data_IF_278135400366
#
_entry.id   IF_278135400366
#
_cell.length_a   1.000
_cell.length_b   1.000
_cell.length_c   1.000
_cell.angle_alpha   90.00
_cell.angle_beta   90.00
_cell.angle_gamma   90.00
#
_symmetry.space_group_name_H-M   'P 1'
#
loop_
_entity.id
_entity.type
_entity.pdbx_description
1 polymer ?
#
# COMPACT_ATOMS: atom_id res chain seq x y z
N UNK A 1 -8.44 23.32 -20.83
CA UNK A 1 -9.39 23.84 -20.19
C UNK A 1 -10.55 24.48 -20.94
N UNK A 2 -9.86 24.68 -22.70
CA UNK A 2 -10.64 24.71 -23.76
C UNK A 2 -11.42 23.49 -24.07
N UNK A 3 -10.93 22.51 -24.15
CA UNK A 3 -11.43 21.19 -24.24
C UNK A 3 -12.75 21.07 -23.09
N UNK A 4 -12.67 21.16 -22.08
CA UNK A 4 -13.78 21.10 -20.78
C UNK A 4 -14.55 21.99 -21.36
N UNK A 5 -14.43 23.06 -21.44
CA UNK A 5 -15.38 24.57 -21.64
C UNK A 5 -16.42 24.12 -22.46
N UNK A 6 -15.62 23.55 -23.73
CA UNK A 6 -16.38 23.11 -25.45
C UNK A 6 -17.24 22.11 -24.71
N UNK A 7 -16.78 20.93 -24.20
CA UNK A 7 -17.70 19.80 -23.55
C UNK A 7 -18.92 20.21 -22.72
N UNK A 8 -18.69 21.01 -21.92
CA UNK A 8 -19.56 21.35 -20.86
C UNK A 8 -20.27 22.59 -21.63
N UNK A 9 -20.34 23.00 -22.24
CA UNK A 9 -20.83 24.20 -22.95
C UNK A 9 -21.22 25.36 -22.60
N UNK A 10 -19.96 25.68 -21.76
CA UNK A 10 -19.95 26.93 -20.67
C UNK A 10 -18.35 27.59 -20.93
N UNK A 11 -18.57 28.87 -20.37
CA UNK A 11 -17.24 29.81 -20.55
C UNK A 11 -15.92 28.84 -19.65
N UNK A 12 -14.53 29.34 -20.75
CA UNK A 12 -13.55 28.91 -19.98
C UNK A 12 -12.83 29.74 -18.21
N UNK A 13 -13.44 31.12 -18.45
CA UNK A 13 -14.08 31.83 -16.91
C UNK A 13 -14.48 31.27 -15.98
N UNK A 14 -15.78 30.37 -16.22
CA UNK A 14 -16.56 29.31 -15.52
C UNK A 14 -15.57 27.97 -15.04
N UNK A 15 -15.34 27.43 -15.80
CA UNK A 15 -13.97 26.20 -15.72
C UNK A 15 -13.31 26.81 -14.76
N UNK A 16 -12.49 27.79 -15.12
CA UNK A 16 -11.60 28.52 -14.24
C UNK A 16 -11.90 28.78 -12.85
N UNK A 17 -13.00 29.19 -12.60
CA UNK A 17 -13.53 29.42 -11.32
C UNK A 17 -14.13 28.51 -10.49
N UNK A 18 -14.41 27.51 -11.27
CA UNK A 18 -15.66 25.98 -10.64
C UNK A 18 -13.92 25.12 -10.38
N UNK A 19 -13.28 25.20 -10.92
CA UNK A 19 -11.94 24.95 -10.35
C UNK A 19 -10.53 25.43 -9.04
N UNK A 20 -10.95 26.89 -8.98
CA UNK A 20 -10.83 27.25 -7.78
C UNK A 20 -11.27 26.91 -6.81
N UNK A 21 -12.75 26.32 -7.13
CA UNK A 21 -13.62 26.14 -6.06
C UNK A 21 -13.40 25.09 -5.33
N UNK A 22 -13.47 23.81 -6.57
CA UNK A 22 -12.60 22.94 -6.08
C UNK A 22 -11.55 22.48 -5.39
N UNK A 23 -10.73 23.17 -5.87
CA UNK A 23 -9.21 23.26 -5.35
C UNK A 23 -9.28 23.81 -3.61
N UNK A 24 -10.16 24.62 -3.50
CA UNK A 24 -10.40 25.65 -2.12
C UNK A 24 -10.97 24.13 -1.36
N UNK A 25 -11.56 23.43 -1.75
CA UNK A 25 -12.97 22.29 -1.03
C UNK A 25 -11.83 21.02 -0.88
N UNK A 26 -10.98 20.92 -1.08
CA UNK A 26 -9.83 20.15 -1.23
C UNK A 26 -9.84 18.77 -2.53
N UNK A 27 -11.04 18.82 -3.30
CA UNK A 27 -11.67 18.06 -3.93
C UNK A 27 -10.83 17.63 -5.35
N UNK A 28 -9.94 18.67 -5.59
CA UNK A 28 -8.93 18.71 -6.83
C UNK A 28 -7.71 19.03 -6.72
N UNK A 29 -6.83 18.84 -7.31
CA UNK A 29 -5.39 19.67 -7.33
C UNK A 29 -5.25 20.18 -9.08
N UNK A 30 -4.86 21.15 -8.79
CA UNK A 30 -4.05 22.02 -10.10
C UNK A 30 -2.89 21.99 -10.08
N UNK A 31 -2.85 21.75 -11.63
CA UNK A 31 -1.17 21.52 -12.28
C UNK A 31 -1.02 22.56 -13.53
N UNK A 32 -0.14 22.61 -14.34
CA UNK A 32 0.30 23.86 -15.45
C UNK A 32 -0.37 22.87 -16.11
N UNK A 33 -1.66 23.45 -16.82
CA UNK A 33 -2.32 22.33 -18.36
C UNK A 33 -3.50 21.83 -17.60
N UNK A 34 -3.52 21.90 -16.54
CA UNK A 34 -4.96 20.63 -16.01
C UNK A 34 -5.25 21.17 -14.48
N UNK A 35 -6.61 20.09 -14.19
CA UNK A 35 -6.65 19.48 -13.33
C UNK A 35 -6.81 18.14 -12.67
N UNK A 36 -6.46 17.11 -11.45
CA UNK A 36 -7.00 16.04 -11.14
C UNK A 36 -7.85 15.80 -10.16
N UNK A 37 -8.43 14.76 -9.78
CA UNK A 37 -9.51 15.00 -8.52
C UNK A 37 -8.67 14.53 -7.61
N UNK A 38 -8.65 15.04 -5.89
CA UNK A 38 -7.85 14.69 -5.32
C UNK A 38 -8.01 13.43 -5.03
N UNK A 39 -9.38 12.54 -5.08
CA UNK A 39 -9.36 10.99 -4.36
C UNK A 39 -8.85 10.39 -5.74
N UNK A 40 -8.62 10.80 -6.66
CA UNK A 40 -8.11 10.23 -8.30
C UNK A 40 -6.25 10.21 -7.41
N UNK A 41 -5.52 11.43 -6.71
CA UNK A 41 -4.51 11.53 -6.51
C UNK A 41 -4.30 10.59 -5.55
N UNK A 42 -5.50 10.08 -4.55
CA UNK A 42 -5.09 9.14 -3.57
C UNK A 42 -4.89 8.07 -3.94
N UNK A 43 -5.62 7.89 -5.27
CA UNK A 43 -5.64 6.12 -6.10
C UNK A 43 -4.71 6.22 -6.60
N UNK A 44 -3.75 6.65 -7.31
CA UNK A 44 -2.62 6.36 -8.19
C UNK A 44 -1.69 4.87 -8.21
N UNK A 45 -2.42 4.42 -6.72
CA UNK A 45 -1.99 3.19 -6.82
C UNK A 45 -3.26 2.05 -7.87
N UNK A 46 -4.54 2.49 -7.60
CA UNK A 46 -5.68 2.12 -8.35
C UNK A 46 -6.47 2.99 -9.43
N UNK A 47 -5.81 2.98 -10.60
CA UNK A 47 -6.52 3.68 -11.66
C UNK A 47 -6.82 1.79 -12.90
N UNK A 48 -8.59 2.17 -11.86
CA UNK A 48 -9.07 0.67 -12.61
C UNK A 48 -10.03 0.70 -13.54
N UNK A 49 -9.84 0.86 -14.72
CA UNK A 49 -11.08 0.42 -15.57
C UNK A 49 -11.69 -0.59 -14.61
N UNK A 50 -13.53 0.20 -14.50
CA UNK A 50 -14.72 -0.61 -13.37
C UNK A 50 -14.52 -1.79 -13.44
N UNK A 51 -13.88 -3.04 -13.81
CA UNK A 51 -14.04 -4.77 -13.81
C UNK A 51 -12.55 -4.71 -12.41
N UNK A 52 -11.71 -4.09 -12.50
CA UNK A 52 -10.85 -4.07 -12.03
C UNK A 52 -10.67 -3.42 -10.33
N UNK A 53 -11.51 -2.56 -10.16
CA UNK A 53 -11.64 -2.33 -8.69
C UNK A 53 -11.97 -3.31 -7.92
N UNK A 54 -13.49 -3.75 -8.60
CA UNK A 54 -14.07 -4.82 -7.57
C UNK A 54 -13.02 -6.24 -7.61
N UNK A 55 -12.15 -6.59 -8.73
CA UNK A 55 -11.40 -7.75 -8.25
C UNK A 55 -10.14 -7.34 -7.62
N UNK A 56 -9.44 -6.52 -7.29
CA UNK A 56 -8.65 -6.05 -6.70
C UNK A 56 -8.99 -6.00 -5.08
N UNK A 57 -10.32 -5.32 -4.86
CA UNK A 57 -10.93 -5.67 -3.37
C UNK A 57 -11.23 -7.26 -3.10
N UNK A 58 -11.70 -7.59 -3.79
CA UNK A 58 -12.04 -9.01 -3.37
C UNK A 58 -10.43 -9.79 -3.50
N UNK A 59 -9.40 -9.86 -3.78
CA UNK A 59 -7.52 -10.22 -4.04
C UNK A 59 -7.44 -9.62 -2.69
N UNK A 60 -7.84 -8.45 -2.31
CA UNK A 60 -6.73 -7.72 -1.18
C UNK A 60 -7.23 -8.73 0.22
N UNK A 61 -8.48 -8.52 0.39
CA UNK A 61 -9.31 -9.40 1.51
C UNK A 61 -8.93 -10.91 1.06
N UNK A 62 -8.88 -11.18 0.42
CA UNK A 62 -8.70 -12.96 0.31
C UNK A 62 -6.85 -13.05 0.78
N UNK A 63 -5.55 -12.13 0.40
CA UNK A 63 -4.59 -12.13 0.82
C UNK A 63 -4.53 -11.51 2.09
N UNK A 64 -5.45 -10.59 2.62
CA UNK A 64 -4.96 -9.91 3.95
C UNK A 64 -5.72 -11.49 5.12
N UNK A 65 -6.76 -12.09 5.05
CA UNK A 65 -7.33 -12.98 5.41
C UNK A 65 -6.20 -14.34 6.04
N UNK A 66 -5.54 -14.47 4.65
CA UNK A 66 -4.64 -15.36 4.40
C UNK A 66 -3.26 -15.15 5.42
N UNK A 67 -2.66 -13.70 5.09
CA UNK A 67 -1.52 -13.36 6.03
C UNK A 67 -1.99 -13.22 7.69
N UNK A 68 -3.19 -12.64 7.57
CA UNK A 68 -3.80 -12.89 9.13
C UNK A 68 -3.53 -14.27 9.85
N UNK A 69 -3.32 -14.88 9.24
CA UNK A 69 -3.37 -16.51 9.38
C UNK A 69 -2.00 -17.34 10.10
N UNK A 70 -1.07 -16.54 9.31
CA UNK A 70 0.52 -16.42 9.49
C UNK A 70 1.09 -15.85 10.76
N UNK A 71 -0.05 -15.17 11.36
CA UNK A 71 0.70 -14.34 12.81
C UNK A 71 0.07 -15.30 14.03
N UNK A 72 1.68 -15.69 14.96
CA UNK A 72 1.08 -16.29 15.97
C UNK A 72 0.69 -15.53 17.39
N UNK A 73 0.44 -16.37 17.99
CA UNK A 73 0.17 -16.01 19.52
C UNK A 73 1.18 -14.73 20.23
N UNK A 74 1.62 -13.99 20.08
CA UNK A 74 2.62 -13.08 21.05
C UNK A 74 3.35 -12.59 19.89
N UNK A 75 3.32 -12.83 18.80
CA UNK A 75 4.19 -11.80 17.52
C UNK A 75 3.78 -10.58 17.43
N UNK A 76 5.25 -9.71 17.17
CA UNK A 76 5.25 -8.48 17.17
C UNK A 76 5.19 -8.25 15.44
N UNK A 77 4.72 -7.70 14.50
CA UNK A 77 4.51 -7.56 13.40
C UNK A 77 4.71 -6.05 12.76
N UNK A 78 5.14 -5.72 11.56
CA UNK A 78 5.10 -4.53 11.07
C UNK A 78 4.29 -4.65 9.70
N UNK A 79 3.36 -4.10 9.73
CA UNK A 79 2.26 -3.76 8.32
C UNK A 79 2.35 -2.35 7.85
N UNK A 80 2.68 -2.33 6.93
CA UNK A 80 3.13 -0.68 5.76
C UNK A 80 1.92 -0.33 5.55
N UNK A 81 1.88 1.38 5.15
CA UNK A 81 0.72 1.91 5.15
C UNK A 81 -0.12 1.62 3.72
N UNK A 82 0.15 0.30 3.56
CA UNK A 82 -0.54 -0.19 2.38
C UNK A 82 -2.22 -0.33 3.03
N UNK A 83 -3.61 -0.27 2.01
CA UNK A 83 -4.95 -0.77 2.04
C UNK A 83 -4.93 -2.34 2.39
N UNK A 84 -4.01 -3.65 1.82
CA UNK A 84 -3.68 -4.64 2.01
C UNK A 84 -3.44 -4.95 3.40
N UNK A 85 -2.66 -4.93 3.66
CA UNK A 85 -1.59 -4.98 5.26
C UNK A 85 -2.52 -4.57 6.05
N UNK A 86 -3.64 -3.40 5.88
CA UNK A 86 -4.46 -2.76 7.20
C UNK A 86 -5.64 -3.44 7.02
N UNK A 87 -6.18 -4.26 5.73
CA UNK A 87 -7.18 -4.96 5.96
C UNK A 87 -6.38 -6.29 6.80
N UNK A 88 -5.33 -6.55 7.56
CA UNK A 88 -5.32 -7.29 8.44
C UNK A 88 -5.95 -7.73 9.81
N UNK A 89 -5.95 -6.28 10.26
CA UNK A 89 -6.87 -6.09 11.39
C UNK A 89 -8.20 -6.28 11.46
N UNK A 90 -8.38 -6.91 10.35
CA UNK A 90 -10.16 -7.62 10.43
C UNK A 90 -10.72 -8.69 10.39
N UNK A 91 -8.77 -9.86 10.55
CA UNK A 91 -8.76 -10.47 11.00
C UNK A 91 -8.00 -11.62 12.01
N UNK A 92 -7.32 -10.53 12.24
CA UNK A 92 -6.73 -10.76 13.85
C UNK A 92 -7.07 -10.79 15.24
N UNK A 93 -8.04 -11.73 14.82
CA UNK A 93 -8.71 -12.16 16.26
C UNK A 93 -8.57 -13.22 16.89
N UNK A 94 -8.90 -12.70 18.60
CA UNK A 94 -8.41 -13.90 19.26
C UNK A 94 -7.13 -14.02 19.66
N UNK A 95 -5.65 -13.46 19.05
CA UNK A 95 -4.45 -13.32 19.29
C UNK A 95 -4.41 -11.89 19.93
N UNK A 96 -3.11 -12.23 20.91
CA UNK A 96 -2.70 -11.13 21.51
C UNK A 96 -1.38 -10.71 20.61
N UNK A 97 -1.66 -9.67 19.81
CA UNK A 97 0.02 -9.53 19.11
C UNK A 97 0.08 -8.28 19.11
N UNK A 98 1.28 -7.44 18.91
CA UNK A 98 1.73 -6.42 18.61
C UNK A 98 2.04 -5.55 17.37
N UNK A 99 0.88 -5.08 16.75
CA UNK A 99 0.98 -4.61 15.25
C UNK A 99 1.80 -2.87 14.97
N UNK A 100 2.81 -2.73 14.71
CA UNK A 100 3.35 -1.13 14.32
C UNK A 100 3.14 -1.27 13.29
N UNK A 101 2.79 -0.37 12.68
CA UNK A 101 2.56 0.68 11.29
C UNK A 101 2.54 2.12 11.31
N UNK A 102 3.14 2.04 10.30
CA UNK A 102 3.03 3.57 9.46
C UNK A 102 1.58 4.10 8.90
N UNK A 103 0.58 3.29 9.03
CA UNK A 103 -0.85 3.54 8.32
C UNK A 103 -1.61 4.35 9.35
N UNK A 104 -1.85 5.48 8.95
CA UNK A 104 -2.56 6.59 9.77
C UNK A 104 -4.27 6.14 9.82
N UNK A 105 -4.41 5.05 8.87
CA UNK A 105 -6.15 4.89 8.80
C UNK A 105 -6.37 3.74 10.52
N UNK A 106 -5.12 3.37 10.54
CA UNK A 106 -4.84 2.31 11.50
C UNK A 106 -5.55 2.57 13.10
N UNK A 107 -5.56 4.01 13.32
CA UNK A 107 -6.03 4.72 14.61
C UNK A 107 -7.40 4.46 14.54
N UNK A 108 -8.69 4.62 13.70
CA UNK A 108 -9.85 4.49 13.59
C UNK A 108 -10.31 2.81 13.05
N UNK A 109 -9.50 2.17 12.88
CA UNK A 109 -9.75 0.67 11.89
C UNK A 109 -9.90 0.37 13.39
N UNK A 110 -11.59 -0.72 13.31
CA UNK A 110 -12.01 -1.70 14.01
C UNK A 110 -10.92 -2.78 14.00
N UNK A 111 -10.79 -3.07 15.48
CA UNK A 111 -9.91 -4.23 15.75
C UNK A 111 -10.33 -5.11 16.71
N UNK A 112 -9.39 -6.24 17.18
CA UNK A 112 -9.74 -7.20 18.40
C UNK A 112 -9.03 -6.13 19.55
N UNK A 113 -9.37 -6.18 20.46
CA UNK A 113 -9.01 -5.31 21.96
C UNK A 113 -7.78 -6.12 22.72
N UNK A 114 -7.48 -7.43 21.93
CA UNK A 114 -6.35 -8.02 22.42
C UNK A 114 -4.94 -7.48 21.24
N UNK A 115 -4.98 -7.10 20.49
CA UNK A 115 -4.33 -6.39 19.32
C UNK A 115 -3.69 -5.02 19.65
N UNK A 116 -3.02 -4.73 20.19
CA UNK A 116 -2.13 -3.96 20.55
C UNK A 116 -1.45 -2.68 19.05
N UNK A 117 -2.31 -1.94 19.23
CA UNK A 117 -1.41 -0.97 17.97
C UNK A 117 -0.28 0.25 17.93
N UNK A 118 1.23 0.10 17.53
CA UNK A 118 1.78 0.78 17.88
C UNK A 118 2.14 1.28 16.28
N UNK A 119 1.64 2.90 16.50
CA UNK A 119 2.20 4.15 15.34
C UNK A 119 3.05 4.66 15.60
N UNK A 120 3.82 4.26 14.40
CA UNK A 120 5.45 4.64 13.88
C UNK A 120 6.02 6.05 14.69
N UNK A 121 4.53 7.07 14.35
CA UNK A 121 4.58 8.75 14.48
C UNK A 121 5.19 9.25 13.56
N UNK A 122 5.85 10.54 13.44
CA UNK A 122 5.99 11.24 12.61
C UNK A 122 5.52 12.27 11.49
N UNK A 123 5.66 12.26 10.45
CA UNK A 123 5.13 13.68 9.44
C UNK A 123 3.97 12.69 8.60
N UNK A 124 3.25 13.34 8.80
CA UNK A 124 1.89 12.45 7.64
C UNK A 124 2.35 13.08 6.57
N UNK A 125 2.04 12.27 5.88
CA UNK A 125 1.81 12.04 3.88
C UNK A 125 0.52 12.19 3.76
N UNK A 126 -0.15 13.31 3.79
CA UNK A 126 -1.11 13.81 3.68
C UNK A 126 -2.32 13.05 2.21
N UNK A 127 -1.09 12.78 1.15
CA UNK A 127 -1.51 12.21 0.02
C UNK A 127 -2.26 10.50 0.03
N UNK A 128 -1.16 9.87 0.91
CA UNK A 128 -1.40 8.64 1.69
C UNK A 128 -1.79 8.20 2.43
N UNK A 129 -1.63 9.29 3.44
CA UNK A 129 -2.55 9.13 4.98
C UNK A 129 -1.47 8.06 5.62
N UNK A 130 0.09 7.93 5.19
CA UNK A 130 1.13 7.25 5.82
C UNK A 130 1.60 8.09 7.21
N UNK A 131 2.79 7.37 7.74
CA UNK A 131 3.81 8.33 8.83
C UNK A 131 4.48 8.09 8.06
N UNK A 132 5.59 9.19 7.87
CA UNK A 132 7.21 9.12 7.44
C UNK A 132 7.68 10.34 8.50
N UNK A 133 9.23 10.16 7.36
CA UNK A 133 9.98 10.64 8.13
C UNK A 133 11.18 10.61 9.23
N UNK A 134 12.02 11.23 9.82
CA UNK A 134 12.95 10.95 10.83
C UNK A 134 12.37 10.29 11.93
N UNK A 135 11.54 10.65 12.60
CA UNK A 135 10.80 10.35 13.89
C UNK A 135 9.69 8.74 13.57
N UNK A 136 9.33 8.50 12.13
CA UNK A 136 9.18 7.61 12.24
C UNK A 136 9.92 6.08 11.84
N UNK A 137 11.16 6.44 11.07
CA UNK A 137 12.16 5.58 11.10
C UNK A 137 12.71 5.36 12.53
N UNK A 138 13.14 6.87 13.37
CA UNK A 138 13.73 6.13 14.22
C UNK A 138 12.77 5.11 15.65
N UNK A 139 11.28 5.57 15.35
CA UNK A 139 10.75 4.31 16.71
C UNK A 139 10.74 3.09 15.74
N UNK A 140 10.73 2.74 14.49
CA UNK A 140 10.79 1.56 13.27
C UNK A 140 12.41 0.73 13.98
N UNK A 141 13.72 2.06 13.98
CA UNK A 141 14.74 1.14 14.51
C UNK A 141 14.95 0.49 15.92
N UNK A 142 13.68 1.18 16.97
CA UNK A 142 13.89 0.51 17.98
C UNK A 142 13.20 -0.38 18.19
N UNK A 143 12.35 -1.15 17.12
CA UNK A 143 11.51 -2.35 17.18
C UNK A 143 12.22 -3.74 16.47
N UNK A 144 12.18 -4.83 16.89
CA UNK A 144 12.58 -5.90 16.13
C UNK A 144 10.89 -6.40 15.25
N UNK A 145 10.19 -7.16 14.89
CA UNK A 145 9.20 -7.47 14.53
C UNK A 145 9.30 -9.07 14.05
N UNK A 146 8.76 -9.67 14.37
CA UNK A 146 8.78 -11.32 14.26
C UNK A 146 8.42 -11.43 12.71
N UNK A 147 7.58 -10.88 12.26
CA UNK A 147 6.96 -11.40 10.74
C UNK A 147 7.07 -9.41 10.21
N UNK A 148 7.52 -9.65 8.95
CA UNK A 148 6.84 -8.27 8.58
C UNK A 148 5.78 -8.49 7.05
N UNK A 149 4.40 -7.46 6.91
CA UNK A 149 3.77 -7.55 5.75
C UNK A 149 3.72 -6.42 5.34
N UNK A 150 3.86 -6.47 4.11
CA UNK A 150 4.38 -5.25 3.41
C UNK A 150 3.55 -5.20 1.82
N UNK A 151 2.79 -4.37 2.19
CA UNK A 151 1.75 -4.08 0.56
C UNK A 151 3.09 -3.35 -0.47
N UNK A 152 2.49 -2.98 -1.77
CA UNK A 152 3.31 -2.75 -2.94
C UNK A 152 2.59 -2.29 -3.29
N UNK A 153 3.07 -1.04 -4.11
CA UNK A 153 2.81 -0.29 -5.28
C UNK A 153 3.28 -1.25 -6.67
N UNK A 154 4.06 -1.36 -6.61
CA UNK A 154 4.77 -3.03 -7.74
C UNK A 154 5.94 -4.05 -7.29
N UNK A 155 5.84 -5.16 -7.58
CA UNK A 155 6.68 -6.18 -7.85
C UNK A 155 7.32 -6.69 -8.89
N UNK A 156 8.57 -6.93 -9.29
CA UNK A 156 9.14 -7.20 -10.21
C UNK A 156 10.35 -8.20 -10.23
N UNK A 157 10.63 -9.01 -11.39
CA UNK A 157 12.11 -9.53 -10.84
C UNK A 157 12.97 -8.92 -11.02
N UNK A 158 13.41 -7.68 -11.80
CA UNK A 158 14.38 -6.94 -12.12
C UNK A 158 14.16 -5.69 -10.87
N UNK A 159 13.05 -4.89 -10.82
CA UNK A 159 13.12 -3.89 -10.07
C UNK A 159 12.46 -3.91 -8.54
N UNK A 160 12.58 -5.38 -8.06
CA UNK A 160 12.30 -5.68 -6.81
C UNK A 160 11.00 -4.96 -6.39
N UNK A 161 10.95 -4.22 -5.28
CA UNK A 161 9.96 -4.07 -4.93
C UNK A 161 9.84 -2.04 -4.87
N UNK A 162 8.94 -1.78 -5.29
CA UNK A 162 8.77 -0.23 -5.91
C UNK A 162 7.26 0.52 -5.58
N UNK A 163 7.37 1.77 -5.46
CA UNK A 163 6.22 2.67 -5.22
C UNK A 163 6.51 4.14 -6.30
N UNK A 164 4.89 4.55 -5.81
CA UNK A 164 4.95 6.01 -6.28
C UNK A 164 5.52 6.90 -5.11
N UNK A 165 5.83 6.88 -4.46
CA UNK A 165 6.07 7.27 -3.26
C UNK A 165 7.19 7.64 -2.27
N UNK A 166 8.17 8.58 -3.18
CA UNK A 166 9.17 8.06 -2.46
C UNK A 166 9.48 7.92 -0.63
N UNK A 167 8.80 9.07 0.46
CA UNK A 167 9.33 8.98 1.76
C UNK A 167 8.96 7.80 1.68
N UNK A 168 7.93 6.82 1.24
CA UNK A 168 7.57 5.42 1.77
C UNK A 168 8.90 4.43 1.96
N UNK A 169 9.47 4.57 0.76
CA UNK A 169 10.75 3.94 0.55
C UNK A 169 11.48 3.30 2.10
N UNK A 170 12.22 4.19 2.41
CA UNK A 170 12.85 4.00 3.94
C UNK A 170 12.20 3.41 4.94
N UNK A 171 10.99 3.83 4.73
CA UNK A 171 9.90 3.33 5.93
C UNK A 171 9.22 1.73 5.37
N UNK A 172 9.55 1.19 4.43
CA UNK A 172 9.55 -0.29 3.73
C UNK A 172 10.67 -0.92 3.87
N UNK A 173 11.74 -0.56 3.14
CA UNK A 173 13.30 -1.24 3.84
C UNK A 173 13.15 -1.27 5.57
N UNK A 174 13.43 -0.14 6.09
CA UNK A 174 13.39 -0.41 7.40
C UNK A 174 12.61 -1.80 8.19
N UNK A 175 11.15 -1.48 7.62
CA UNK A 175 10.06 -2.51 8.18
C UNK A 175 11.05 -3.99 8.04
N UNK A 176 11.59 -3.93 6.89
CA UNK A 176 12.14 -5.64 5.98
C UNK A 176 12.87 -5.99 7.09
N UNK A 177 14.22 -5.04 7.16
CA UNK A 177 15.49 -5.01 7.54
C UNK A 177 15.28 -5.66 9.24
N UNK A 178 13.88 -4.44 9.67
CA UNK A 178 13.97 -4.96 11.69
C UNK A 178 13.02 -5.81 11.21
N UNK A 179 12.46 -7.09 10.74
CA UNK A 179 11.97 -8.10 10.86
C UNK A 179 13.37 -9.49 11.07
N UNK A 180 13.11 -9.94 12.32
CA UNK A 180 13.91 -11.06 12.29
C UNK A 180 13.30 -12.52 11.20
N UNK A 181 12.76 -12.48 11.43
CA UNK A 181 11.40 -13.31 10.80
C UNK A 181 11.05 -13.51 9.70
N UNK A 182 9.84 -14.18 8.62
CA UNK A 182 9.93 -13.93 7.07
C UNK A 182 9.03 -12.72 7.25
N UNK A 183 9.89 -12.39 6.05
CA UNK A 183 9.79 -11.06 5.73
C UNK A 183 8.29 -11.14 4.44
N UNK A 184 7.09 -11.18 4.52
CA UNK A 184 6.21 -11.12 3.87
C UNK A 184 5.60 -10.01 2.40
N UNK A 185 5.19 -10.34 1.50
CA UNK A 185 4.89 -9.22 0.43
C UNK A 185 3.28 -9.32 0.21
N UNK A 186 2.73 -8.70 0.25
CA UNK A 186 1.39 -8.51 -0.27
C UNK A 186 0.62 -7.90 -1.37
N UNK A 187 0.53 -8.52 -2.94
CA UNK A 187 0.16 -7.72 -3.91
C UNK A 187 -0.97 -8.69 -4.68
N UNK A 188 -1.34 -7.77 -5.00
CA UNK A 188 -3.03 -8.35 -6.03
C UNK A 188 -2.19 -8.18 -7.09
N UNK A 189 -3.15 -9.37 -8.28
CA UNK A 189 -2.94 -9.47 -9.35
C UNK A 189 -2.09 -7.94 -10.35
N UNK A 190 -2.74 -6.88 -10.08
CA UNK A 190 -2.46 -5.72 -11.15
C UNK A 190 -1.03 -5.23 -10.57
N UNK A 191 -0.31 -5.33 -9.63
CA UNK A 191 0.87 -4.92 -9.14
C UNK A 191 1.60 -6.13 -9.60
N UNK A 192 1.69 -7.38 -9.77
CA UNK A 192 2.60 -8.42 -10.40
C UNK A 192 3.20 -8.03 -12.00
N UNK A 193 4.69 -7.85 -11.59
CA UNK A 193 5.67 -7.18 -12.79
C UNK A 193 5.37 -5.68 -13.16
N UNK A 194 4.69 -5.08 -12.45
CA UNK A 194 4.47 -3.49 -12.46
C UNK A 194 5.78 -2.84 -11.71
N UNK A 195 6.29 -1.56 -12.00
CA UNK A 195 7.67 -0.62 -11.81
C UNK A 195 6.85 0.58 -11.30
N UNK A 196 7.41 1.07 -10.73
CA UNK A 196 7.24 2.27 -10.02
C UNK A 196 8.74 3.52 -10.14
N UNK A 197 8.64 4.52 -10.11
CA UNK A 197 9.84 5.53 -9.98
C UNK A 197 10.82 5.52 -9.05
N UNK A 198 10.41 4.43 -8.15
CA UNK A 198 10.81 4.53 -6.06
C UNK A 198 11.22 3.24 -5.97
N UNK A 199 12.50 3.08 -5.68
CA UNK A 199 12.48 1.54 -5.41
C UNK A 199 12.54 1.61 -3.38
N UNK A 200 12.04 0.40 -3.25
CA UNK A 200 11.74 0.33 -1.58
C UNK A 200 12.87 -1.26 -1.40
N UNK A 201 13.08 -1.81 -2.07
CA UNK A 201 13.65 -3.03 -1.81
C UNK A 201 14.18 -3.98 -2.59
N UNK A 202 15.20 -4.59 -2.50
CA UNK A 202 15.52 -5.53 -3.25
C UNK A 202 14.93 -7.40 -3.16
N UNK A 203 14.61 -7.93 -4.20
CA UNK A 203 13.83 -9.42 -3.88
C UNK A 203 14.37 -10.10 -3.23
N UNK A 204 15.78 -9.93 -2.67
CA UNK A 204 16.55 -10.80 -1.55
C UNK A 204 16.43 -10.46 0.24
N UNK A 205 15.70 -9.15 0.31
CA UNK A 205 14.67 -8.66 1.11
C UNK A 205 13.46 -9.18 1.39
N UNK A 206 12.79 -10.54 0.91
CA UNK A 206 11.57 -10.94 0.45
C UNK A 206 11.68 -12.19 0.76
N UNK A 207 10.68 -13.22 1.57
CA UNK A 207 11.39 -14.39 1.74
C UNK A 207 9.66 -14.78 1.36
N UNK A 208 8.35 -14.08 0.89
CA UNK A 208 7.26 -14.95 -0.02
C UNK A 208 6.92 -13.93 -0.37
N UNK A 209 5.83 -13.99 -1.28
CA UNK A 209 5.25 -13.29 -2.11
C UNK A 209 3.72 -13.80 -2.11
N UNK A 210 2.77 -13.19 -1.34
CA UNK A 210 1.01 -13.68 -1.32
C UNK A 210 0.51 -12.96 -1.93
N UNK A 211 -0.44 -13.53 -3.24
CA UNK A 211 -1.13 -12.69 -4.28
C UNK A 211 -2.25 -13.79 -4.57
N UNK A 212 -2.99 -13.46 -5.39
CA UNK A 212 -4.29 -14.43 -5.93
C UNK A 212 -3.58 -14.94 -7.27
N UNK A 213 -4.49 -15.99 -7.66
CA UNK A 213 -4.59 -16.73 -8.90
C UNK A 213 -4.76 -15.80 -9.78
N UNK A 214 -4.50 -16.03 -11.65
CA UNK A 214 -4.59 -15.54 -12.49
C UNK A 214 -3.90 -14.24 -12.78
N UNK A 215 -2.51 -14.00 -12.02
CA UNK A 215 -1.88 -13.11 -12.45
C UNK A 215 -0.96 -13.70 -13.57
N UNK A 216 -0.05 -12.76 -13.94
CA UNK A 216 0.94 -13.04 -15.17
C UNK A 216 1.84 -14.14 -15.08
N UNK A 217 1.39 -15.48 -15.44
CA UNK A 217 2.32 -16.69 -15.19
C UNK A 217 3.72 -16.82 -15.21
N UNK A 218 4.13 -15.90 -15.99
CA UNK A 218 5.98 -15.72 -16.72
C UNK A 218 6.38 -14.41 -15.81
N UNK A 219 5.81 -13.79 -15.00
CA UNK A 219 6.43 -12.57 -14.17
C UNK A 219 6.05 -13.10 -12.77
N UNK A 220 5.08 -14.02 -12.29
CA UNK A 220 4.99 -14.70 -11.41
C UNK A 220 6.28 -15.76 -11.15
N UNK A 221 6.52 -16.72 -12.73
CA UNK A 221 7.69 -17.42 -12.24
C UNK A 221 8.98 -17.00 -12.20
N UNK A 222 9.42 -15.45 -13.36
CA UNK A 222 10.22 -14.65 -13.01
C UNK A 222 10.84 -14.30 -11.28
N UNK A 223 9.84 -14.15 -10.47
CA UNK A 223 9.68 -13.70 -9.14
C UNK A 223 10.25 -14.74 -8.20
N UNK A 224 9.96 -15.88 -8.43
CA UNK A 224 10.44 -17.25 -7.98
C UNK A 224 11.39 -17.57 -8.23
N UNK A 225 12.07 -17.13 -9.54
CA UNK A 225 13.20 -17.71 -9.77
C UNK A 225 14.29 -16.79 -8.96
N UNK A 226 13.91 -15.78 -8.95
CA UNK A 226 14.91 -14.92 -7.97
C UNK A 226 14.83 -15.38 -6.40
N UNK A 227 14.06 -16.22 -5.84
CA UNK A 227 14.22 -17.27 -4.63
C UNK A 227 13.10 -16.87 -3.81
N UNK A 228 11.72 -15.96 -4.26
CA UNK A 228 11.19 -15.75 -3.08
C UNK A 228 9.64 -16.88 -3.51
N UNK A 229 9.80 -17.47 -2.42
CA UNK A 229 8.69 -18.15 -2.46
C UNK A 229 7.07 -17.56 -2.52
N UNK A 230 6.56 -18.06 -3.50
CA UNK A 230 5.22 -17.29 -3.90
C UNK A 230 4.11 -18.73 -4.02
N UNK A 231 2.83 -17.91 -3.08
CA UNK A 231 1.63 -18.43 -2.78
C UNK A 231 0.66 -17.99 -3.32
N UNK A 232 -0.04 -18.78 -4.12
CA UNK A 232 -1.41 -17.86 -5.25
C UNK A 232 -2.47 -18.82 -4.38
N UNK A 233 -3.20 -17.51 -4.20
CA UNK A 233 -4.50 -17.88 -3.24
C UNK A 233 -5.77 -17.87 -4.53
N UNK A 234 -6.82 -18.88 -4.20
CA UNK A 234 -8.24 -18.65 -4.96
C UNK A 234 -9.35 -17.86 -4.77
N UNK A 235 -9.64 -17.53 -5.84
CA UNK A 235 -10.48 -16.21 -6.03
C UNK A 235 -11.87 -17.04 -5.58
#
# INVERSE_FOLDING_TARGET
METVAKKLDVSPTTIRRDLIMFEKQNLIERFHGGATLLEESLREEDIPTDNHETEDKEQKQIIARYAAELVEEGDTIFINSSSTALLMLDYLKGKSVIVVTNNSFALNHPHDPQVDIIMTGGEIYQRRKSLVGEFALHTLTKIIADKAFIGVGGISADGGITTSVLPETAINETMLRRCQGKRYVLAANSKIGREHNFHSADLSQVDCLITCEGGKESKIAAIQNSGVEVVELHI
#
